data_IF_871630877553
#
_entry.id   IF_871630877553
#
_cell.length_a   1.000
_cell.length_b   1.000
_cell.length_c   1.000
_cell.angle_alpha   90.00
_cell.angle_beta   90.00
_cell.angle_gamma   90.00
#
_symmetry.space_group_name_H-M   'P 1'
#
loop_
_entity.id
_entity.type
_entity.pdbx_description
1 polymer ?
#
# COMPACT_ATOMS: atom_id res chain seq x y z
N UNK A 1 -32.33 9.15 6.50
CA UNK A 1 -30.82 9.12 6.82
C UNK A 1 -30.60 10.45 6.39
N UNK A 2 -29.94 11.50 7.22
CA UNK A 2 -29.51 12.75 7.39
C UNK A 2 -28.77 12.69 5.91
N UNK A 3 -28.49 13.57 4.98
CA UNK A 3 -27.62 13.68 3.73
C UNK A 3 -26.24 14.16 4.75
N UNK A 4 -24.86 14.14 4.36
CA UNK A 4 -23.84 14.59 4.80
C UNK A 4 -23.51 15.75 4.23
N UNK A 5 -22.88 16.83 5.19
CA UNK A 5 -23.00 17.59 4.02
C UNK A 5 -21.95 17.80 3.11
N UNK A 6 -22.35 18.77 2.46
CA UNK A 6 -21.10 19.21 0.55
C UNK A 6 -19.89 19.13 1.43
N UNK A 7 -19.10 18.34 0.36
CA UNK A 7 -17.64 17.70 0.33
C UNK A 7 -17.06 17.11 1.72
N UNK A 8 -18.35 16.22 2.85
CA UNK A 8 -17.72 15.57 3.66
C UNK A 8 -16.46 14.56 3.24
N UNK A 9 -16.68 14.32 2.28
CA UNK A 9 -15.72 13.02 2.44
C UNK A 9 -14.38 13.70 2.07
N UNK A 10 -14.07 15.08 1.33
CA UNK A 10 -12.74 15.36 1.33
C UNK A 10 -12.46 16.45 2.49
N UNK A 11 -13.11 16.65 3.33
CA UNK A 11 -13.00 17.15 4.71
C UNK A 11 -12.28 15.75 5.30
N UNK A 12 -12.66 14.88 5.52
CA UNK A 12 -13.12 13.85 6.01
C UNK A 12 -11.28 12.99 5.79
N UNK A 13 -11.05 13.12 4.32
CA UNK A 13 -9.76 12.66 3.64
C UNK A 13 -8.63 13.63 4.57
N UNK A 14 -8.77 14.89 3.84
CA UNK A 14 -7.67 15.76 4.40
C UNK A 14 -7.12 15.57 5.53
N UNK A 15 -8.26 15.40 6.37
CA UNK A 15 -8.20 15.52 7.88
C UNK A 15 -6.77 13.86 8.60
N UNK A 16 -7.37 12.44 8.11
CA UNK A 16 -7.00 11.48 8.04
C UNK A 16 -5.78 10.86 7.13
N UNK A 17 -5.54 11.92 6.32
CA UNK A 17 -4.48 11.32 4.91
C UNK A 17 -3.40 11.93 5.48
N UNK A 18 -2.84 12.85 6.11
CA UNK A 18 -1.90 12.96 6.79
C UNK A 18 -0.99 12.24 7.58
N UNK A 19 -2.28 11.77 8.19
CA UNK A 19 -1.18 10.38 9.21
C UNK A 19 -1.06 9.30 8.64
N UNK A 20 -2.33 8.63 7.31
CA UNK A 20 -2.20 7.35 6.68
C UNK A 20 -0.76 7.83 5.63
N UNK A 21 -0.93 8.55 4.97
CA UNK A 21 0.55 9.09 3.84
C UNK A 21 1.93 9.26 4.92
N UNK A 22 2.12 9.64 6.31
CA UNK A 22 3.15 9.78 6.58
C UNK A 22 3.83 8.44 6.48
N UNK A 23 3.71 7.21 6.77
CA UNK A 23 4.41 5.89 7.06
C UNK A 23 4.98 6.07 5.22
N UNK A 24 4.48 6.09 4.04
CA UNK A 24 4.76 6.23 2.59
C UNK A 24 5.84 6.72 2.43
N UNK A 25 6.12 7.98 2.78
CA UNK A 25 7.45 9.02 2.60
C UNK A 25 7.97 9.31 3.60
N UNK A 26 7.97 7.94 4.82
CA UNK A 26 9.05 8.17 5.48
C UNK A 26 10.23 7.52 5.45
N UNK A 27 11.81 7.93 5.43
CA UNK A 27 12.85 7.51 4.75
C UNK A 27 12.80 5.78 6.22
N UNK A 28 12.04 5.70 6.86
CA UNK A 28 12.48 4.40 7.58
C UNK A 28 11.69 3.29 6.94
N UNK A 29 10.27 3.88 6.44
CA UNK A 29 10.24 2.38 5.51
C UNK A 29 10.50 1.25 4.95
N UNK A 30 11.85 2.15 4.13
CA UNK A 30 12.88 1.68 3.18
C UNK A 30 13.63 1.10 4.09
N UNK A 31 13.97 1.51 5.39
CA UNK A 31 15.46 1.05 6.27
C UNK A 31 14.52 -0.44 6.91
N UNK A 32 13.25 -0.33 7.51
CA UNK A 32 12.43 -1.60 7.39
C UNK A 32 12.45 -2.77 7.15
N UNK A 33 11.89 -2.25 5.43
CA UNK A 33 11.59 -3.12 4.31
C UNK A 33 12.55 -4.19 4.41
N UNK A 34 13.76 -3.12 4.07
CA UNK A 34 15.29 -3.86 3.80
C UNK A 34 16.09 -5.08 4.58
N UNK A 35 15.38 -4.64 6.13
CA UNK A 35 15.53 -6.11 6.89
C UNK A 35 15.31 -6.91 6.63
N UNK A 36 13.91 -7.23 6.26
CA UNK A 36 13.21 -8.79 5.34
C UNK A 36 13.32 -8.83 3.55
N UNK A 37 14.40 -8.03 3.17
CA UNK A 37 14.93 -8.49 1.77
C UNK A 37 14.52 -7.37 0.69
N UNK A 38 13.53 -6.32 1.16
CA UNK A 38 12.58 -5.98 0.29
C UNK A 38 13.43 -4.58 0.14
N UNK A 39 14.31 -4.33 -1.01
CA UNK A 39 14.92 -3.21 -0.96
C UNK A 39 14.87 -2.18 -1.85
N UNK A 40 13.79 -2.68 -2.80
CA UNK A 40 13.24 -1.84 -3.54
C UNK A 40 11.93 -1.16 -3.69
N UNK A 41 12.21 0.26 -3.63
CA UNK A 41 10.89 1.20 -2.77
C UNK A 41 9.66 1.16 -3.19
N UNK A 42 9.72 0.93 -4.57
CA UNK A 42 8.28 0.21 -5.09
C UNK A 42 7.71 -1.01 -4.14
N UNK A 43 8.84 -1.78 -4.67
CA UNK A 43 7.81 -2.75 -4.11
C UNK A 43 7.86 -3.05 -2.54
N UNK A 44 8.54 -2.28 -1.66
CA UNK A 44 8.35 -2.28 -0.17
C UNK A 44 7.17 -1.02 0.13
N UNK A 45 6.58 -0.25 -0.84
CA UNK A 45 5.22 0.65 -1.46
C UNK A 45 3.93 -0.29 -1.29
N UNK A 46 4.39 -1.72 -2.38
CA UNK A 46 3.13 -2.07 -2.47
C UNK A 46 2.96 -3.69 -1.93
N UNK A 47 3.78 -3.75 -1.21
CA UNK A 47 4.00 -4.84 -0.05
C UNK A 47 3.53 -4.42 1.32
N UNK A 48 3.65 -3.08 1.80
CA UNK A 48 3.15 -2.43 3.03
C UNK A 48 1.47 -2.23 2.62
N UNK A 49 1.56 -1.98 1.63
CA UNK A 49 -0.20 -1.75 1.37
C UNK A 49 -1.11 -2.99 1.11
N UNK A 50 -0.46 -3.78 0.49
CA UNK A 50 -1.02 -5.21 -0.10
C UNK A 50 -1.14 -6.44 1.22
N UNK A 51 -0.35 -6.58 2.09
CA UNK A 51 -0.12 -7.26 2.94
C UNK A 51 -1.53 -7.21 3.79
N UNK A 52 -2.23 -6.62 4.30
CA UNK A 52 -3.65 -6.86 4.50
C UNK A 52 -4.10 -7.85 3.91
N UNK A 53 -4.57 -8.03 2.68
CA UNK A 53 -5.33 -8.48 2.06
C UNK A 53 -4.42 -10.05 1.44
N UNK A 54 -3.62 -10.33 2.63
CA UNK A 54 -2.92 -11.61 1.95
C UNK A 54 -1.88 -11.80 1.11
N UNK A 55 -1.83 -12.65 1.00
CA UNK A 55 -0.25 -13.62 -0.44
C UNK A 55 -0.89 -13.11 -2.08
N UNK A 56 -1.86 -11.99 -2.20
CA UNK A 56 -2.78 -11.76 -3.44
C UNK A 56 -1.78 -11.39 -4.97
N UNK A 57 -2.19 -12.06 -5.70
CA UNK A 57 -2.10 -11.56 -7.20
C UNK A 57 -2.10 -9.91 -7.29
N UNK A 58 -1.47 -9.64 -8.19
CA UNK A 58 -1.42 -8.40 -9.09
C UNK A 58 -2.64 -7.62 -9.63
N UNK A 59 -3.40 -8.56 -9.93
CA UNK A 59 -4.86 -8.22 -9.84
C UNK A 59 -6.14 -7.58 -9.35
N UNK A 60 -5.96 -8.55 -8.25
CA UNK A 60 -6.84 -8.54 -6.45
C UNK A 60 -6.16 -6.73 -5.91
N UNK A 61 -4.75 -6.43 -6.43
CA UNK A 61 -3.97 -5.66 -5.71
C UNK A 61 -4.28 -4.26 -6.34
N UNK A 62 -4.38 -4.60 -7.96
CA UNK A 62 -4.71 -3.38 -9.07
C UNK A 62 -6.01 -3.01 -8.70
N UNK A 63 -7.23 -3.92 -8.14
CA UNK A 63 -8.49 -3.75 -8.63
C UNK A 63 -9.13 -3.13 -7.03
N UNK A 64 -8.48 -3.56 -6.06
CA UNK A 64 -8.56 -2.53 -4.67
C UNK A 64 -7.63 -1.00 -4.41
N UNK A 65 -6.63 -1.18 -5.43
CA UNK A 65 -5.99 0.01 -5.74
C UNK A 65 -5.95 1.07 -7.01
N UNK A 66 -7.39 0.59 -7.10
CA UNK A 66 -7.33 1.08 -9.27
C UNK A 66 -6.81 2.24 -9.33
N UNK A 67 -6.16 3.37 -8.65
CA UNK A 67 -5.51 4.30 -9.51
C UNK A 67 -4.28 4.46 -9.68
N UNK A 68 -3.68 3.20 -9.65
CA UNK A 68 -2.19 2.73 -10.06
C UNK A 68 -2.69 2.20 -11.16
N UNK A 69 -0.87 2.44 -11.59
CA UNK A 69 -0.89 1.92 -12.83
C UNK A 69 -0.41 0.02 -13.23
N UNK A 70 -1.09 -0.74 -13.34
CA UNK A 70 -1.45 -2.19 -13.56
C UNK A 70 -0.14 -2.63 -14.21
N UNK A 71 0.48 -2.16 -15.04
CA UNK A 71 2.09 -2.40 -14.94
C UNK A 71 2.88 -2.09 -14.20
N UNK A 72 2.88 -1.44 -13.24
CA UNK A 72 4.03 -1.09 -12.29
C UNK A 72 3.77 -2.20 -11.06
N UNK A 73 2.52 -1.90 -10.61
CA UNK A 73 2.13 -3.56 -9.52
C UNK A 73 2.43 -4.84 -9.89
N UNK A 74 2.46 -5.26 -11.41
CA UNK A 74 2.77 -6.41 -11.82
C UNK A 74 4.10 -7.09 -11.96
N UNK A 75 5.01 -5.51 -11.98
CA UNK A 75 6.21 -5.89 -11.89
C UNK A 75 7.11 -6.10 -10.25
N UNK A 76 5.90 -5.89 -9.18
CA UNK A 76 6.35 -6.47 -7.73
C UNK A 76 5.40 -7.36 -7.39
N UNK A 77 3.93 -7.07 -7.69
CA UNK A 77 3.56 -8.37 -7.02
C UNK A 77 3.33 -9.26 -8.24
N UNK A 78 2.83 -10.67 -7.94
CA UNK A 78 2.90 -11.15 -6.23
C UNK A 78 4.87 -11.67 -5.61
N UNK A 79 5.44 -11.38 -6.74
CA UNK A 79 6.79 -11.50 -6.79
C UNK A 79 7.63 -11.41 -5.37
N UNK A 80 7.04 -10.16 -4.82
CA UNK A 80 7.40 -9.88 -3.66
C UNK A 80 7.08 -10.30 -1.97
N UNK A 81 6.12 -11.63 -2.62
CA UNK A 81 5.65 -12.65 -1.37
C UNK A 81 6.73 -13.62 -1.38
N UNK A 82 7.73 -14.00 -2.31
CA UNK A 82 8.39 -14.93 -2.26
C UNK A 82 9.77 -14.32 -1.76
N UNK A 83 10.54 -13.11 -1.17
CA UNK A 83 10.88 -12.44 -0.26
C UNK A 83 9.89 -12.41 1.09
N UNK A 84 9.20 -11.77 1.42
CA UNK A 84 8.78 -11.75 3.00
C UNK A 84 7.42 -12.39 2.53
N UNK A 85 6.63 -12.76 3.41
CA UNK A 85 5.34 -13.78 3.40
C UNK A 85 4.35 -12.13 4.12
N UNK A 86 3.20 -11.61 3.81
CA UNK A 86 2.48 -10.86 3.98
C UNK A 86 2.37 -10.84 5.38
N UNK A 87 2.65 -11.65 6.36
CA UNK A 87 2.73 -11.59 8.07
C UNK A 87 4.30 -11.33 8.47
N UNK A 88 5.04 -10.89 7.71
CA UNK A 88 6.49 -10.54 8.12
C UNK A 88 6.05 -9.14 7.73
N UNK A 89 5.15 -8.57 6.30
CA UNK A 89 5.17 -6.77 6.18
C UNK A 89 4.65 -6.20 7.35
N UNK A 90 3.70 -7.12 7.88
CA UNK A 90 2.23 -6.34 9.19
C UNK A 90 3.01 -5.74 10.32
#
# INVERSE_FOLDING_TARGET
MSNLPARAERRCHNAVNPLHSCIFFSPDLGAEMAKIGIEDPAAAYFATRAAALGAVGAGTVTATFYNFNPVLVARHVPAVWETASPEVVL
#
